data_IF_423933805364
#
_entry.id   IF_423933805364
#
_cell.length_a   1.000
_cell.length_b   1.000
_cell.length_c   1.000
_cell.angle_alpha   90.00
_cell.angle_beta   90.00
_cell.angle_gamma   90.00
#
_symmetry.space_group_name_H-M   'P 1'
#
loop_
_entity.id
_entity.type
_entity.pdbx_description
1 polymer ?
#
# COMPACT_ATOMS: atom_id res chain seq x y z
N UNK A 1 35.74 5.27 54.08
CA UNK A 1 35.26 4.44 53.19
C UNK A 1 35.04 4.78 52.20
N UNK A 2 35.81 4.06 50.89
CA UNK A 2 35.65 4.04 49.31
C UNK A 2 34.18 3.60 49.16
N UNK A 3 33.48 4.14 48.16
CA UNK A 3 32.49 3.20 47.54
C UNK A 3 33.02 2.72 46.15
N UNK A 4 33.16 1.33 46.35
CA UNK A 4 33.43 0.62 44.70
C UNK A 4 32.49 0.61 44.07
N UNK A 5 32.20 1.14 43.14
CA UNK A 5 31.15 0.95 42.26
C UNK A 5 31.55 0.30 41.29
N UNK A 6 30.49 -0.61 41.51
CA UNK A 6 30.68 -2.26 41.02
C UNK A 6 30.61 -2.18 39.29
N UNK A 7 31.31 -1.97 39.23
CA UNK A 7 30.49 -2.03 37.31
C UNK A 7 30.08 -3.27 37.13
N UNK A 8 28.66 -3.30 36.80
CA UNK A 8 27.75 -4.09 35.65
C UNK A 8 28.52 -4.09 34.81
N UNK A 9 28.87 -5.68 34.53
CA UNK A 9 29.11 -5.94 32.55
C UNK A 9 27.96 -5.92 32.37
N UNK A 10 27.54 -5.08 31.66
CA UNK A 10 26.11 -5.62 30.58
C UNK A 10 26.83 -5.93 29.76
N UNK A 11 26.65 -7.88 30.01
CA UNK A 11 26.74 -8.59 29.36
C UNK A 11 25.92 -8.37 27.84
N UNK A 12 26.72 -8.03 26.72
CA UNK A 12 25.82 -7.71 24.99
C UNK A 12 25.32 -9.01 25.03
N UNK A 13 24.28 -9.43 24.76
CA UNK A 13 23.45 -10.38 24.51
C UNK A 13 24.10 -10.85 22.98
N UNK A 14 24.45 -11.80 22.73
CA UNK A 14 24.87 -12.20 21.14
C UNK A 14 23.81 -11.91 20.16
N UNK A 15 23.45 -11.54 18.97
CA UNK A 15 22.56 -11.67 18.14
C UNK A 15 22.56 -13.18 17.35
N UNK A 16 21.78 -14.15 17.54
CA UNK A 16 21.96 -14.89 16.38
C UNK A 16 22.14 -14.56 14.88
N UNK A 17 23.03 -15.34 14.19
CA UNK A 17 23.04 -15.52 12.57
C UNK A 17 22.02 -16.55 12.50
N UNK A 18 20.96 -16.40 11.49
CA UNK A 18 20.24 -17.27 10.74
C UNK A 18 20.56 -17.83 9.28
N UNK A 19 20.40 -18.97 9.32
CA UNK A 19 21.20 -19.58 7.88
C UNK A 19 19.88 -19.80 6.67
N UNK A 20 18.74 -19.73 7.03
CA UNK A 20 17.49 -19.82 6.66
C UNK A 20 16.44 -19.56 6.74
N UNK A 21 15.48 -18.70 6.15
CA UNK A 21 14.08 -18.00 6.89
C UNK A 21 13.23 -18.37 7.18
N UNK A 22 13.42 -20.22 7.55
CA UNK A 22 12.53 -20.69 8.75
C UNK A 22 12.77 -20.35 9.98
N UNK A 23 14.67 -21.01 10.30
CA UNK A 23 15.31 -20.23 11.53
C UNK A 23 14.74 -18.48 11.98
N UNK A 24 14.56 -17.22 10.81
CA UNK A 24 14.64 -16.26 11.21
C UNK A 24 13.07 -15.99 11.51
N UNK A 25 12.21 -16.71 10.96
CA UNK A 25 10.68 -16.59 11.30
C UNK A 25 10.34 -17.28 13.00
N UNK A 26 11.34 -18.80 12.57
CA UNK A 26 10.84 -19.16 14.47
C UNK A 26 11.48 -18.19 15.50
N UNK A 27 12.48 -17.36 14.95
CA UNK A 27 13.26 -16.43 16.35
C UNK A 27 12.32 -15.53 16.46
N UNK A 28 11.38 -15.10 15.25
CA UNK A 28 10.61 -14.06 15.33
C UNK A 28 9.60 -14.16 16.40
N UNK A 29 8.62 -15.33 15.55
CA UNK A 29 7.11 -15.94 16.14
C UNK A 29 7.70 -16.50 17.92
N UNK A 30 9.05 -17.04 18.21
CA UNK A 30 9.22 -17.15 19.36
C UNK A 30 9.99 -16.38 20.53
N UNK A 31 9.96 -15.12 20.56
CA UNK A 31 10.53 -14.20 20.89
C UNK A 31 9.35 -13.31 21.31
N UNK A 32 9.46 -12.35 22.31
CA UNK A 32 8.65 -11.42 22.89
C UNK A 32 8.90 -9.90 23.12
N UNK A 33 10.45 -10.49 23.35
CA UNK A 33 11.26 -9.09 23.25
C UNK A 33 11.23 -8.25 22.19
N UNK A 34 10.97 -6.80 22.00
CA UNK A 34 10.79 -5.68 20.57
C UNK A 34 11.98 -5.53 20.23
N UNK A 35 13.40 -5.69 21.09
CA UNK A 35 14.84 -5.34 20.23
C UNK A 35 14.44 -6.61 19.59
N UNK A 36 14.29 -8.04 20.03
CA UNK A 36 14.53 -9.38 19.38
C UNK A 36 13.84 -9.16 18.06
N UNK A 37 12.70 -9.05 18.15
CA UNK A 37 12.05 -9.23 17.41
C UNK A 37 11.72 -8.22 16.24
N UNK A 38 12.46 -6.95 16.63
CA UNK A 38 12.82 -6.15 15.18
C UNK A 38 13.84 -6.70 14.48
N UNK A 39 15.19 -7.12 15.46
CA UNK A 39 16.59 -7.65 14.55
C UNK A 39 15.62 -8.79 13.49
N UNK A 40 14.93 -9.85 14.16
CA UNK A 40 14.14 -10.75 13.29
C UNK A 40 13.68 -10.45 12.00
N UNK A 41 13.23 -9.35 11.96
CA UNK A 41 12.24 -8.72 11.21
C UNK A 41 13.36 -8.19 10.21
N UNK A 42 14.57 -7.85 10.47
CA UNK A 42 15.06 -7.21 9.45
C UNK A 42 16.12 -8.24 9.06
N UNK A 43 16.05 -9.28 9.81
CA UNK A 43 16.92 -10.19 9.01
C UNK A 43 15.97 -11.25 7.70
N UNK A 44 14.61 -11.29 8.70
CA UNK A 44 14.00 -11.94 7.61
C UNK A 44 13.91 -11.27 6.28
N UNK A 45 13.69 -10.02 6.41
CA UNK A 45 13.85 -9.37 4.76
C UNK A 45 14.82 -9.69 3.83
N UNK A 46 15.99 -9.53 4.77
CA UNK A 46 17.32 -10.55 3.83
C UNK A 46 17.23 -11.91 2.65
N UNK A 47 16.21 -12.39 3.40
CA UNK A 47 15.86 -13.72 3.01
C UNK A 47 14.76 -13.81 1.66
N UNK A 48 14.85 -14.31 0.59
CA UNK A 48 13.86 -14.85 -0.82
C UNK A 48 12.52 -15.24 0.05
N UNK A 49 11.40 -14.84 -0.35
CA UNK A 49 9.96 -15.06 0.24
C UNK A 49 9.98 -14.42 1.67
N UNK A 50 11.51 -13.38 2.07
CA UNK A 50 10.99 -12.54 3.03
C UNK A 50 10.10 -11.61 3.30
N UNK A 51 10.13 -10.82 2.32
CA UNK A 51 9.14 -9.59 2.27
C UNK A 51 7.22 -10.32 2.15
N UNK A 52 7.34 -11.10 1.23
CA UNK A 52 5.78 -11.90 1.50
C UNK A 52 5.67 -12.56 2.91
N UNK A 53 6.34 -12.77 3.54
CA UNK A 53 6.24 -13.14 4.74
C UNK A 53 5.46 -12.27 5.63
N UNK A 54 6.56 -11.01 5.81
CA UNK A 54 6.46 -10.61 6.43
C UNK A 54 5.27 -9.28 6.14
N UNK A 55 4.56 -8.93 5.10
CA UNK A 55 3.18 -8.55 4.26
C UNK A 55 2.59 -9.52 5.15
N UNK A 56 2.46 -10.96 5.09
CA UNK A 56 1.33 -12.06 5.49
C UNK A 56 1.17 -11.99 6.95
N UNK A 57 2.17 -11.16 8.26
CA UNK A 57 2.35 -11.05 9.22
C UNK A 57 1.48 -9.48 9.30
N UNK A 58 1.50 -8.25 8.17
CA UNK A 58 0.29 -7.18 8.48
C UNK A 58 -1.10 -7.77 8.68
N UNK A 59 -1.65 -8.63 7.88
CA UNK A 59 -2.89 -9.41 8.19
C UNK A 59 -2.94 -10.16 9.03
N UNK A 60 -1.87 -10.77 10.12
CA UNK A 60 -2.15 -10.99 11.26
C UNK A 60 -2.66 -10.10 12.26
N UNK A 61 -2.56 -8.58 12.12
CA UNK A 61 -2.71 -7.50 13.46
C UNK A 61 -3.08 -8.26 14.61
N UNK A 62 -4.34 -8.61 14.62
CA UNK A 62 -4.68 -9.14 15.97
C UNK A 62 -3.88 -9.84 16.49
N UNK A 63 -2.57 -10.71 15.77
CA UNK A 63 -1.73 -11.35 16.73
C UNK A 63 -0.61 -10.86 17.00
N UNK A 64 -0.12 -9.73 16.32
CA UNK A 64 0.97 -8.93 16.35
C UNK A 64 1.17 -7.45 17.05
N UNK A 65 2.16 -7.13 17.61
CA UNK A 65 2.16 -6.15 18.23
C UNK A 65 2.17 -4.77 17.25
N UNK A 66 1.79 -3.77 17.38
CA UNK A 66 1.53 -2.66 17.08
C UNK A 66 3.26 -2.56 16.39
N UNK A 67 3.91 -2.25 17.55
CA UNK A 67 5.21 -1.78 17.20
C UNK A 67 6.38 -2.93 16.31
N UNK A 68 5.98 -4.15 16.48
CA UNK A 68 6.63 -4.83 15.50
C UNK A 68 5.74 -4.61 13.79
N UNK A 69 4.39 -4.14 13.53
CA UNK A 69 3.66 -4.05 12.74
C UNK A 69 3.74 -2.88 11.61
N UNK A 70 4.14 -1.39 12.48
CA UNK A 70 5.08 -0.35 12.40
C UNK A 70 6.70 -0.74 11.73
N UNK A 71 7.17 -1.22 12.24
CA UNK A 71 8.58 -1.71 12.36
C UNK A 71 8.85 -3.36 10.66
N UNK A 72 7.78 -3.93 10.59
CA UNK A 72 7.34 -4.40 8.82
C UNK A 72 7.22 -3.76 8.04
N UNK A 73 6.27 -2.62 8.96
CA UNK A 73 6.25 -2.05 7.02
C UNK A 73 7.53 -0.98 7.38
N UNK A 74 8.17 -0.34 7.60
CA UNK A 74 9.36 0.09 7.74
C UNK A 74 10.32 -0.55 7.26
N UNK A 75 10.13 -1.83 7.52
CA UNK A 75 11.26 -2.83 6.69
C UNK A 75 11.20 -2.52 5.04
N UNK A 76 9.96 -3.73 4.80
CA UNK A 76 9.07 -3.42 3.95
C UNK A 76 9.68 -2.23 2.99
N UNK A 77 8.86 -1.23 3.52
CA UNK A 77 8.63 0.05 2.51
C UNK A 77 10.28 0.82 1.86
N UNK A 78 11.39 -0.18 3.03
CA UNK A 78 12.68 0.24 2.16
C UNK A 78 13.38 -1.39 1.64
N UNK A 79 12.49 -2.09 1.61
CA UNK A 79 13.20 -3.40 0.45
C UNK A 79 13.57 -2.57 -1.16
N UNK A 80 14.18 -3.07 -1.49
CA UNK A 80 14.68 -3.04 -3.25
C UNK A 80 13.27 -2.98 -4.30
N UNK A 81 12.43 -2.38 -4.94
CA UNK A 81 11.65 -3.02 -5.58
C UNK A 81 11.65 -3.29 -6.52
N UNK A 82 12.49 -4.51 -6.82
CA UNK A 82 12.70 -5.38 -7.79
C UNK A 82 12.42 -6.61 -6.98
N UNK A 83 12.44 -6.75 -5.70
CA UNK A 83 12.11 -7.98 -4.83
C UNK A 83 11.19 -7.57 -4.12
N UNK A 84 10.59 -6.44 -3.61
CA UNK A 84 9.53 -6.00 -2.99
C UNK A 84 8.30 -6.50 -3.06
N UNK A 85 7.78 -7.65 -2.33
CA UNK A 85 6.05 -8.09 -2.49
C UNK A 85 5.23 -7.22 -2.94
N UNK A 86 5.26 -6.78 -3.73
CA UNK A 86 4.49 -5.13 -4.04
C UNK A 86 2.69 -5.71 -4.35
N UNK A 87 2.63 -7.01 -5.21
CA UNK A 87 1.60 -7.24 -4.86
C UNK A 87 1.02 -8.03 -3.61
N UNK A 88 1.42 -8.67 -2.71
CA UNK A 88 1.28 -8.75 -1.71
C UNK A 88 0.71 -7.24 -1.39
N UNK A 89 1.65 -6.45 -1.24
CA UNK A 89 1.27 -5.35 -0.33
C UNK A 89 0.15 -4.51 -0.58
N UNK A 90 -0.64 -4.83 -2.00
CA UNK A 90 -1.81 -4.31 -2.60
C UNK A 90 -2.87 -5.13 -2.31
N UNK A 91 -2.74 -6.42 -1.91
CA UNK A 91 -3.84 -7.59 -1.32
C UNK A 91 -3.94 -7.04 -0.22
N UNK A 92 -3.56 -6.10 0.52
CA UNK A 92 -3.63 -5.96 2.18
C UNK A 92 -5.04 -4.57 1.96
N UNK A 93 -4.96 -3.86 0.83
CA UNK A 93 -5.91 -3.12 0.49
C UNK A 93 -7.01 -3.43 0.59
N UNK A 94 -7.30 -4.70 0.00
CA UNK A 94 -8.36 -5.42 -0.07
C UNK A 94 -9.81 -6.00 1.65
N UNK A 95 -8.53 -5.53 2.28
CA UNK A 95 -8.93 -6.26 4.02
C UNK A 95 -9.58 -5.05 4.69
N UNK A 96 -10.85 -5.49 4.84
CA UNK A 96 -11.85 -4.83 5.66
C UNK A 96 -11.23 -3.43 6.99
N UNK A 97 -9.86 -4.16 7.58
CA UNK A 97 -8.94 -3.15 8.25
C UNK A 97 -8.81 -2.18 7.83
N UNK A 98 -9.70 -0.93 8.06
CA UNK A 98 -8.62 0.01 8.13
C UNK A 98 -7.46 0.28 8.35
N UNK A 99 -7.05 0.26 9.71
CA UNK A 99 -5.26 -0.02 9.94
C UNK A 99 -4.53 -0.57 8.96
N UNK A 100 -4.88 -2.02 8.88
CA UNK A 100 -4.22 -2.91 7.47
C UNK A 100 -4.11 -1.74 6.06
N UNK A 101 -4.91 -1.23 5.81
CA UNK A 101 -5.15 -0.75 4.51
C UNK A 101 -4.28 0.38 4.77
N UNK A 102 -4.43 1.23 5.62
CA UNK A 102 -3.65 2.63 5.76
C UNK A 102 -1.71 2.30 5.83
N UNK A 103 -1.66 1.59 6.30
CA UNK A 103 -0.28 0.50 6.66
C UNK A 103 0.32 0.21 4.95
N UNK A 104 -0.74 -0.98 4.33
CA UNK A 104 -0.36 -0.98 3.12
C UNK A 104 0.18 0.20 2.01
N UNK A 105 -0.53 1.25 1.91
CA UNK A 105 -0.74 2.63 1.20
C UNK A 105 0.02 3.60 2.26
N UNK A 106 0.57 3.22 2.93
CA UNK A 106 1.84 3.76 3.78
C UNK A 106 3.24 3.76 3.16
N UNK A 107 3.12 2.20 3.11
CA UNK A 107 4.36 1.24 2.49
C UNK A 107 4.51 1.42 1.19
N UNK A 108 3.25 1.47 -0.10
CA UNK A 108 3.57 1.77 -1.53
C UNK A 108 3.82 3.61 -1.38
N UNK A 109 3.02 4.28 -0.73
CA UNK A 109 4.04 5.75 -0.57
C UNK A 109 4.88 5.88 -0.69
N UNK A 110 5.76 5.12 0.07
CA UNK A 110 7.22 5.21 0.84
C UNK A 110 8.51 4.72 -0.84
N UNK A 111 7.70 4.06 -1.51
CA UNK A 111 7.93 3.30 -2.42
C UNK A 111 8.57 4.55 -3.58
N UNK A 112 7.55 5.51 -3.62
CA UNK A 112 7.51 6.92 -4.74
C UNK A 112 7.25 6.46 -6.14
N UNK A 113 7.64 6.97 -6.58
CA UNK A 113 7.83 6.91 -8.54
C UNK A 113 7.43 5.50 -8.56
N UNK A 114 9.00 4.59 -8.03
CA UNK A 114 8.70 3.17 -8.89
C UNK A 114 7.47 2.12 -8.62
N UNK A 115 6.71 2.52 -7.93
CA UNK A 115 5.05 2.29 -7.57
C UNK A 115 3.93 2.56 -8.63
N UNK A 116 4.25 3.48 -9.81
CA UNK A 116 3.61 3.89 -10.81
C UNK A 116 3.64 2.66 -12.11
N UNK A 117 4.88 1.87 -11.73
CA UNK A 117 4.68 0.61 -13.04
C UNK A 117 3.30 -0.24 -12.38
N UNK A 118 3.46 -0.73 -11.33
CA UNK A 118 2.61 -1.32 -10.55
C UNK A 118 1.50 -1.03 -10.77
N UNK A 119 0.98 0.05 -10.08
CA UNK A 119 -0.18 0.80 -10.50
C UNK A 119 -1.00 0.98 -11.70
N UNK A 120 0.06 1.16 -12.82
CA UNK A 120 -0.45 0.97 -13.69
C UNK A 120 -1.11 -0.96 -14.42
N UNK A 121 -0.32 -1.33 -14.18
CA UNK A 121 -0.37 -3.12 -14.46
C UNK A 121 -1.72 -3.25 -13.41
N UNK A 122 -2.00 -2.68 -12.12
CA UNK A 122 -3.35 -2.73 -11.66
C UNK A 122 -4.40 -2.55 -12.01
N UNK A 123 -4.43 -1.06 -12.91
CA UNK A 123 -5.72 -0.16 -13.41
C UNK A 123 -5.83 -1.10 -14.90
N UNK A 124 -4.86 -1.46 -15.77
CA UNK A 124 -5.30 -2.25 -16.59
C UNK A 124 -5.52 -4.14 -16.29
N UNK A 125 -5.77 -4.10 -14.95
CA UNK A 125 -5.70 -5.48 -14.83
C UNK A 125 -7.24 -6.28 -14.73
N UNK A 126 -7.56 -7.55 -14.80
CA UNK A 126 -9.29 -7.97 -14.60
C UNK A 126 -9.80 -7.91 -13.25
N UNK A 127 -8.51 -7.81 -12.13
CA UNK A 127 -9.43 -7.55 -10.87
C UNK A 127 -10.29 -6.37 -10.35
N UNK A 128 -11.60 -6.31 -10.41
CA UNK A 128 -11.87 -4.82 -10.08
C UNK A 128 -11.33 -3.95 -8.75
N UNK A 129 -11.47 -5.21 -8.01
CA UNK A 129 -10.99 -4.23 -6.83
C UNK A 129 -9.66 -3.89 -6.41
N UNK A 130 -8.72 -4.40 -7.32
CA UNK A 130 -7.07 -3.64 -7.52
C UNK A 130 -7.17 -2.49 -8.79
N UNK A 131 -8.35 -2.65 -9.56
CA UNK A 131 -8.51 -1.25 -10.00
C UNK A 131 -8.81 -0.21 -9.04
N UNK A 132 -10.13 -0.52 -8.84
CA UNK A 132 -10.44 0.70 -7.00
C UNK A 132 -9.63 1.20 -6.40
N UNK A 133 -8.26 0.17 -5.75
CA UNK A 133 -7.22 0.27 -4.99
C UNK A 133 -6.02 0.95 -5.56
N UNK A 134 -5.46 0.96 -7.02
CA UNK A 134 -5.06 1.38 -7.85
C UNK A 134 -4.97 3.28 -7.62
N UNK A 135 -6.72 3.24 -8.23
CA UNK A 135 -7.27 4.66 -7.94
C UNK A 135 -7.09 5.15 -6.76
N UNK A 136 -7.31 4.63 -5.78
CA UNK A 136 -7.09 5.63 -4.74
C UNK A 136 -5.31 6.15 -4.03
N UNK A 137 -4.72 4.95 -4.52
CA UNK A 137 -3.69 4.64 -4.14
C UNK A 137 -3.13 6.08 -5.21
N UNK A 138 -3.37 6.34 -6.18
CA UNK A 138 -3.33 7.63 -6.94
C UNK A 138 -3.80 8.58 -6.27
N UNK A 139 -4.52 8.93 -5.73
CA UNK A 139 -5.22 10.22 -5.14
C UNK A 139 -4.32 10.22 -3.80
N UNK A 140 -3.82 9.22 -3.35
CA UNK A 140 -3.13 9.12 -1.66
C UNK A 140 -1.64 10.17 -2.32
N UNK A 141 -1.19 9.34 -2.90
CA UNK A 141 0.38 9.96 -3.49
C UNK A 141 0.42 10.78 -4.38
N UNK A 142 -0.45 11.55 -5.40
CA UNK A 142 -0.40 12.18 -5.70
C UNK A 142 0.59 12.40 -6.91
N UNK A 143 0.58 11.45 -7.84
CA UNK A 143 1.59 11.62 -9.36
C UNK A 143 1.38 12.82 -10.07
N UNK A 144 2.41 13.01 -10.49
CA UNK A 144 2.29 14.06 -11.70
C UNK A 144 0.92 13.60 -13.01
N UNK A 145 1.00 12.34 -13.24
CA UNK A 145 0.75 11.53 -13.82
C UNK A 145 -0.38 10.68 -13.92
N UNK A 146 -1.07 11.17 -12.34
CA UNK A 146 -2.19 10.28 -11.77
C UNK A 146 -3.51 10.94 -12.69
N UNK A 147 -3.81 11.97 -13.39
CA UNK A 147 -4.43 12.66 -13.94
C UNK A 147 -4.72 11.64 -15.60
N UNK A 148 -3.71 11.76 -16.34
CA UNK A 148 -3.73 11.11 -17.69
C UNK A 148 -3.61 9.22 -17.56
N UNK A 149 -3.33 9.10 -16.13
CA UNK A 149 -3.55 7.51 -16.01
C UNK A 149 -5.40 7.16 -15.92
N UNK A 150 -5.65 8.20 -15.06
CA UNK A 150 -7.52 8.00 -15.15
C UNK A 150 -8.09 8.34 -16.86
N UNK A 151 -7.69 9.48 -16.73
CA UNK A 151 -7.97 9.70 -18.25
C UNK A 151 -7.97 8.12 -19.03
N UNK A 152 -6.82 7.90 -19.15
CA UNK A 152 -6.64 6.32 -20.02
C UNK A 152 -7.47 5.48 -19.58
N UNK A 153 -7.70 5.34 -18.28
CA UNK A 153 -8.81 4.15 -17.57
C UNK A 153 -10.09 4.99 -18.39
N UNK A 154 -11.14 5.85 -17.85
CA UNK A 154 -12.28 5.98 -18.20
C UNK A 154 -12.59 6.27 -19.82
N UNK A 155 -10.98 6.02 -20.79
CA UNK A 155 -11.61 5.89 -21.72
C UNK A 155 -12.68 4.52 -22.42
N UNK A 156 -11.94 3.33 -21.66
CA UNK A 156 -12.44 2.26 -22.07
C UNK A 156 -13.34 1.14 -20.80
N UNK A 157 -13.06 1.72 -19.49
CA UNK A 157 -13.89 1.09 -18.06
C UNK A 157 -14.91 1.08 -17.98
N UNK A 158 -15.44 0.03 -18.17
CA UNK A 158 -16.36 -0.98 -18.37
C UNK A 158 -17.36 -0.94 -16.84
N UNK A 159 -16.75 -1.27 -15.74
CA UNK A 159 -17.37 -1.34 -14.07
C UNK A 159 -17.47 0.09 -13.88
N UNK A 160 -18.60 -0.16 -13.80
CA UNK A 160 -19.11 1.64 -13.14
C UNK A 160 -18.64 1.86 -11.57
N UNK A 161 -18.17 0.81 -10.50
CA UNK A 161 -17.37 1.62 -9.36
C UNK A 161 -16.51 1.94 -9.68
N UNK A 162 -15.31 1.19 -10.93
CA UNK A 162 -14.03 1.44 -11.05
C UNK A 162 -14.23 3.16 -11.76
N UNK A 163 -14.99 3.28 -12.55
CA UNK A 163 -15.43 4.43 -13.22
C UNK A 163 -16.19 5.32 -12.46
N UNK A 164 -16.65 5.43 -11.62
CA UNK A 164 -17.07 6.66 -11.04
C UNK A 164 -15.86 7.10 -9.44
N UNK A 165 -15.54 5.44 -9.23
CA UNK A 165 -13.74 6.30 -8.20
C UNK A 165 -13.23 6.65 -8.64
N UNK A 166 -12.75 6.58 -10.03
CA UNK A 166 -12.18 7.59 -11.20
C UNK A 166 -12.42 8.95 -11.29
N UNK A 167 -13.97 8.55 -11.09
CA UNK A 167 -14.89 10.56 -11.69
C UNK A 167 -14.07 11.08 -10.57
N UNK A 168 -14.61 10.72 -9.27
CA UNK A 168 -14.55 11.39 -7.59
C UNK A 168 -13.68 12.05 -7.57
N UNK A 169 -12.23 11.08 -8.42
CA UNK A 169 -10.79 11.93 -7.73
C UNK A 169 -11.00 12.95 -9.31
N UNK A 170 -10.93 12.86 -10.37
CA UNK A 170 -10.86 13.52 -11.66
C UNK A 170 -12.14 14.91 -11.53
N UNK A 171 -12.48 15.02 -10.40
CA UNK A 171 -13.06 16.46 -9.12
C UNK A 171 -12.43 16.85 -8.93
N UNK A 172 -11.00 15.97 -8.21
CA UNK A 172 -10.28 17.21 -7.72
C UNK A 172 -8.77 17.83 -8.85
N UNK A 173 -8.56 16.59 -9.64
CA UNK A 173 -7.96 16.72 -10.22
C UNK A 173 -7.96 17.12 -11.59
N UNK A 174 -9.20 16.67 -12.47
CA UNK A 174 -9.02 16.93 -13.85
C UNK A 174 -9.11 18.71 -14.41
N UNK A 175 -9.51 18.66 -15.41
CA UNK A 175 -8.79 19.86 -16.15
C UNK A 175 -10.59 19.95 -16.76
N UNK A 176 -10.56 21.00 -17.79
CA UNK A 176 -11.68 21.53 -18.26
C UNK A 176 -11.75 20.70 -19.81
N UNK A 177 -10.40 19.91 -20.48
CA UNK A 177 -10.20 19.47 -21.65
C UNK A 177 -10.91 17.65 -21.01
N UNK A 178 -11.15 17.21 -19.71
CA UNK A 178 -11.38 16.60 -19.54
C UNK A 178 -13.25 16.16 -19.46
N UNK A 179 -13.81 17.06 -20.01
CA UNK A 179 -15.22 17.36 -19.51
C UNK A 179 -16.00 16.52 -20.76
N UNK A 180 -15.36 16.17 -21.79
CA UNK A 180 -16.18 15.95 -23.08
C UNK A 180 -15.67 14.32 -22.59
N UNK A 181 -14.85 13.46 -21.93
CA UNK A 181 -14.70 12.23 -21.60
C UNK A 181 -15.65 12.29 -20.09
N UNK A 182 -15.64 12.68 -19.60
CA UNK A 182 -16.95 13.09 -18.61
C UNK A 182 -18.06 12.52 -18.87
N UNK A 183 -18.85 13.32 -19.74
CA UNK A 183 -19.99 13.67 -20.16
C UNK A 183 -20.10 12.42 -20.72
N UNK A 184 -18.94 11.57 -21.93
CA UNK A 184 -19.39 10.35 -22.16
C UNK A 184 -20.03 9.19 -21.44
N UNK A 185 -19.31 9.16 -20.21
CA UNK A 185 -20.17 8.03 -19.36
C UNK A 185 -20.88 8.13 -18.94
N UNK A 186 -21.87 9.30 -18.91
CA UNK A 186 -23.72 9.19 -19.00
C UNK A 186 -24.06 8.59 -19.77
N UNK A 187 -23.26 8.30 -21.01
CA UNK A 187 -24.12 7.73 -22.08
C UNK A 187 -23.81 5.63 -21.98
N UNK A 188 -22.40 6.04 -21.69
CA UNK A 188 -21.70 4.69 -21.73
C UNK A 188 -22.75 3.88 -20.45
N UNK A 189 -23.07 4.76 -19.04
CA UNK A 189 -23.55 3.92 -18.37
C UNK A 189 -25.14 4.13 -18.18
N UNK A 190 -25.90 4.83 -19.09
CA UNK A 190 -27.41 5.28 -19.40
C UNK A 190 -28.02 4.00 -18.64
N UNK A 191 -28.71 5.32 -17.35
CA UNK A 191 -30.16 4.41 -17.18
C UNK A 191 -29.54 4.33 -15.15
N UNK A 192 -28.37 4.86 -14.71
CA UNK A 192 -27.65 5.08 -13.66
C UNK A 192 -27.80 6.31 -13.16
N UNK A 193 -28.58 6.31 -11.96
CA UNK A 193 -28.58 8.23 -11.79
C UNK A 193 -27.57 8.63 -11.08
N UNK A 194 -27.05 7.33 -10.46
CA UNK A 194 -25.86 8.42 -9.67
C UNK A 194 -24.57 8.34 -10.48
N UNK A 195 -24.52 7.82 -11.79
CA UNK A 195 -23.52 8.28 -12.67
C UNK A 195 -23.80 9.75 -13.09
N UNK A 196 -25.16 10.25 -13.30
CA UNK A 196 -24.98 11.66 -13.80
C UNK A 196 -24.83 12.27 -12.67
N UNK A 197 -24.83 12.07 -11.19
CA UNK A 197 -24.93 12.93 -10.49
C UNK A 197 -23.32 12.94 -10.04
N UNK A 198 -22.43 12.20 -10.22
CA UNK A 198 -21.10 12.08 -9.70
C UNK A 198 -20.22 13.03 -11.12
N UNK A 199 -20.82 12.33 -12.22
CA UNK A 199 -20.22 13.40 -13.27
C UNK A 199 -19.98 14.70 -13.02
N UNK A 200 -21.69 15.06 -12.86
CA UNK A 200 -22.11 16.35 -13.00
C UNK A 200 -21.23 17.00 -11.75
N UNK A 201 -21.37 16.83 -11.11
CA UNK A 201 -19.97 17.13 -9.40
C UNK A 201 -19.45 17.12 -9.71
N UNK A 202 -18.40 16.71 -10.26
CA UNK A 202 -17.05 16.34 -10.63
C UNK A 202 -16.40 17.47 -11.76
N UNK A 203 -17.65 17.89 -12.87
CA UNK A 203 -17.44 18.68 -14.13
C UNK A 203 -17.56 20.05 -13.21
N UNK A 204 -18.65 20.12 -12.50
CA UNK A 204 -18.84 21.21 -11.75
C UNK A 204 -17.39 21.69 -10.37
N UNK A 205 -16.72 20.84 -10.46
CA UNK A 205 -15.51 21.14 -9.15
C UNK A 205 -14.30 21.39 -10.49
N UNK A 206 -14.14 20.98 -11.87
CA UNK A 206 -13.63 21.43 -12.80
C UNK A 206 -13.76 22.85 -13.19
N UNK A 207 -14.87 23.28 -13.37
CA UNK A 207 -15.27 24.50 -13.79
C UNK A 207 -14.96 25.62 -12.58
N UNK A 208 -14.68 25.68 -11.45
CA UNK A 208 -15.43 26.55 -10.18
C UNK A 208 -16.44 26.64 -10.04
#
# INVERSE_FOLDING_TARGET
MALIKKHVKQEIEELPTFLTLEEAISYFESNDESDKKDYAIEEIAKFNGGGEYLVSCINKVEYIEKSSLSKIASVVSTMDPEVAPIEAIMELLKLDNAYIRNLGISILRDYGDVIKYYIVKFLIGDDRDLRIFAINVLGDVDFAESRDMLVELLEDEDDINVAMTAVDYMAEIGEEEDIELLESLKERFKGEVYVEFAVDGAIKMIKG
#
